data_IF_772523412937
#
_entry.id   IF_772523412937
#
_cell.length_a   1.000
_cell.length_b   1.000
_cell.length_c   1.000
_cell.angle_alpha   90.00
_cell.angle_beta   90.00
_cell.angle_gamma   90.00
#
_symmetry.space_group_name_H-M   'P 1'
#
loop_
_entity.id
_entity.type
_entity.pdbx_description
1 polymer ?
#
# COMPACT_ATOMS: atom_id res chain seq x y z
N UNK A 1 -6.14 -26.97 1.85
CA UNK A 1 -7.64 -26.80 2.14
C UNK A 1 -8.02 -25.75 0.95
N UNK A 2 -9.17 -25.41 0.34
CA UNK A 2 -9.42 -24.70 -0.95
C UNK A 2 -9.89 -23.43 -0.63
N UNK A 3 -10.30 -22.21 -1.12
CA UNK A 3 -10.43 -21.01 -1.12
C UNK A 3 -12.38 -20.62 -0.57
N UNK A 4 -12.83 -21.85 -1.36
CA UNK A 4 -14.21 -21.74 -1.43
C UNK A 4 -13.98 -22.45 0.38
N UNK A 5 -13.87 -22.98 0.89
CA UNK A 5 -14.23 -23.71 2.01
C UNK A 5 -14.11 -22.60 2.98
N UNK A 6 -12.64 -21.83 2.69
CA UNK A 6 -13.21 -20.06 3.72
C UNK A 6 -14.21 -19.22 3.56
N UNK A 7 -14.59 -19.29 1.74
CA UNK A 7 -15.62 -18.35 2.22
C UNK A 7 -17.28 -18.98 2.83
N UNK A 8 -17.49 -20.53 2.79
CA UNK A 8 -18.80 -21.11 3.50
C UNK A 8 -18.79 -20.96 4.97
N UNK A 9 -17.44 -21.21 5.48
CA UNK A 9 -17.11 -20.60 6.81
C UNK A 9 -17.46 -19.26 6.89
N UNK A 10 -16.63 -18.38 6.54
CA UNK A 10 -17.16 -17.06 6.78
C UNK A 10 -18.48 -16.48 6.49
N UNK A 11 -19.06 -16.99 5.52
CA UNK A 11 -20.60 -17.12 5.21
C UNK A 11 -21.50 -17.62 6.25
N UNK A 12 -21.10 -18.83 7.08
CA UNK A 12 -21.79 -19.39 7.90
C UNK A 12 -21.26 -19.02 9.48
N UNK A 13 -19.93 -18.15 9.64
CA UNK A 13 -19.06 -16.98 10.48
C UNK A 13 -18.45 -16.29 10.15
N UNK A 14 -18.86 -14.75 10.27
CA UNK A 14 -18.42 -14.11 9.82
C UNK A 14 -17.19 -13.00 10.38
N UNK A 15 -16.87 -13.83 11.67
CA UNK A 15 -15.29 -13.91 12.60
C UNK A 15 -14.39 -14.75 11.91
N UNK A 16 -14.89 -15.62 10.78
CA UNK A 16 -13.70 -16.29 9.83
C UNK A 16 -12.98 -15.96 8.74
N UNK A 17 -13.64 -14.75 8.36
CA UNK A 17 -13.52 -13.52 7.58
C UNK A 17 -12.50 -12.70 8.18
N UNK A 18 -12.80 -12.53 9.25
CA UNK A 18 -11.76 -10.92 9.80
C UNK A 18 -10.21 -12.05 10.28
N UNK A 19 -10.42 -13.31 10.87
CA UNK A 19 -9.42 -14.08 11.09
C UNK A 19 -8.94 -14.04 10.05
N UNK A 20 -9.10 -15.07 8.85
CA UNK A 20 -8.61 -14.90 7.37
C UNK A 20 -7.58 -13.87 7.16
N UNK A 21 -8.41 -12.37 7.14
CA UNK A 21 -7.79 -11.37 6.63
C UNK A 21 -6.82 -10.88 7.58
N UNK A 22 -6.80 -10.49 9.05
CA UNK A 22 -5.90 -10.79 9.69
C UNK A 22 -4.52 -11.39 9.50
N UNK A 23 -4.81 -12.79 9.36
CA UNK A 23 -3.40 -13.81 9.20
C UNK A 23 -2.49 -13.02 7.89
N UNK A 24 -3.14 -12.47 7.41
CA UNK A 24 -2.46 -12.13 5.96
C UNK A 24 -2.11 -10.62 6.05
N UNK A 25 -2.27 -9.91 7.22
CA UNK A 25 -1.54 -8.87 7.42
C UNK A 25 -0.55 -9.23 8.74
N UNK A 26 0.40 -8.45 7.97
CA UNK A 26 2.07 -8.52 8.81
C UNK A 26 1.87 -8.10 10.26
N UNK A 27 2.87 -8.75 11.46
CA UNK A 27 2.80 -8.49 12.80
C UNK A 27 3.01 -6.70 12.66
N UNK A 28 4.31 -6.85 12.01
CA UNK A 28 4.75 -5.25 12.16
C UNK A 28 3.58 -4.29 11.63
N UNK A 29 2.64 -4.51 10.22
CA UNK A 29 1.77 -3.80 10.39
C UNK A 29 0.66 -3.54 11.28
N UNK A 30 0.16 -4.69 12.16
CA UNK A 30 -1.22 -4.91 13.11
C UNK A 30 -0.35 -3.86 14.29
N UNK A 31 1.39 -3.89 14.45
CA UNK A 31 1.70 -2.86 15.81
C UNK A 31 1.70 -1.87 15.52
N UNK A 32 2.08 -1.16 14.28
CA UNK A 32 1.83 0.34 13.86
C UNK A 32 0.30 0.45 13.93
N UNK A 33 -0.70 -0.29 13.14
CA UNK A 33 -1.94 0.02 13.19
C UNK A 33 -2.74 -0.03 14.36
N UNK A 34 -1.98 -0.14 15.16
CA UNK A 34 -2.63 -0.71 16.91
C UNK A 34 -2.11 0.44 17.52
N UNK A 35 -0.93 1.25 17.36
CA UNK A 35 -1.07 2.35 18.26
C UNK A 35 -1.81 3.40 18.35
N UNK A 36 -2.26 4.37 19.61
CA UNK A 36 -3.12 4.73 20.38
C UNK A 36 -3.22 6.33 19.19
N UNK A 37 -2.10 6.50 19.44
CA UNK A 37 -1.82 8.14 18.84
C UNK A 37 -1.16 8.03 17.29
N UNK A 38 -1.10 7.02 16.53
CA UNK A 38 -0.86 6.93 15.20
C UNK A 38 -0.85 7.83 14.04
N UNK A 39 0.50 8.41 14.31
CA UNK A 39 0.83 9.36 13.22
C UNK A 39 0.57 8.80 11.63
N UNK A 40 0.28 9.78 11.03
CA UNK A 40 0.85 9.31 9.09
C UNK A 40 2.33 9.23 8.70
N UNK A 41 3.19 9.63 9.73
CA UNK A 41 4.52 9.18 9.23
C UNK A 41 5.02 8.31 10.42
N UNK A 42 4.39 7.52 11.25
CA UNK A 42 4.67 5.99 11.54
C UNK A 42 4.25 5.16 10.63
N UNK A 43 3.55 5.64 9.62
CA UNK A 43 2.60 5.01 8.10
C UNK A 43 4.53 4.30 7.50
N UNK A 44 5.06 4.81 7.55
CA UNK A 44 6.82 4.53 7.08
C UNK A 44 7.60 3.31 7.94
N UNK A 45 7.04 2.93 9.30
CA UNK A 45 7.83 1.68 9.80
C UNK A 45 6.98 0.27 8.82
N UNK A 46 6.16 0.69 8.37
CA UNK A 46 4.92 -0.71 7.83
C UNK A 46 6.39 -1.39 6.79
N UNK A 47 6.31 -2.43 6.79
CA UNK A 47 6.98 -3.27 5.97
C UNK A 47 7.46 -2.58 4.64
N UNK A 48 8.55 -2.57 4.05
CA UNK A 48 8.57 -2.42 2.49
C UNK A 48 8.19 -3.46 1.75
N UNK A 49 7.53 -3.40 0.34
CA UNK A 49 7.54 -4.10 -0.81
C UNK A 49 8.66 -4.89 -0.71
N UNK A 50 8.34 -6.59 -0.65
CA UNK A 50 9.78 -7.41 -1.73
C UNK A 50 10.05 -6.71 -2.67
N UNK A 51 10.89 -7.01 -3.15
CA UNK A 51 11.35 -6.91 -4.76
C UNK A 51 10.76 -7.97 -5.88
N UNK A 52 10.56 -7.51 -6.71
CA UNK A 52 9.87 -8.77 -7.35
C UNK A 52 8.70 -9.38 -7.02
N UNK A 53 7.70 -8.95 -5.94
CA UNK A 53 6.51 -9.46 -5.21
C UNK A 53 5.73 -9.84 -6.26
N UNK A 54 5.58 -10.63 -6.46
CA UNK A 54 4.66 -11.64 -7.39
C UNK A 54 3.32 -11.67 -6.95
N UNK A 55 2.92 -11.81 -4.94
CA UNK A 55 1.40 -12.48 -4.60
C UNK A 55 1.12 -10.86 -4.57
N UNK A 56 -0.33 -10.99 -4.21
CA UNK A 56 -1.36 -10.08 -4.42
C UNK A 56 -1.46 -9.32 -3.25
N UNK A 57 -1.37 -8.01 -3.21
CA UNK A 57 -1.38 -7.25 -1.91
C UNK A 57 -2.30 -5.81 -1.69
N UNK A 58 -2.44 -5.26 -0.52
CA UNK A 58 -3.11 -4.11 -0.44
C UNK A 58 -1.43 -3.30 0.59
N UNK A 59 -1.60 -2.72 -0.11
CA UNK A 59 -0.54 -1.53 0.05
C UNK A 59 -0.79 -0.48 0.44
N UNK A 60 -0.03 0.77 1.33
CA UNK A 60 0.02 2.03 1.39
C UNK A 60 0.72 2.79 0.41
N UNK A 61 0.70 3.77 -0.51
CA UNK A 61 1.44 4.42 -0.75
C UNK A 61 1.61 5.69 0.53
N UNK A 62 2.20 6.41 0.52
CA UNK A 62 3.04 7.20 2.08
C UNK A 62 3.92 8.30 0.93
N UNK A 63 2.71 9.45 0.15
CA UNK A 63 3.28 9.79 -0.36
C UNK A 63 4.02 11.32 0.70
N UNK A 64 5.25 11.24 0.38
CA UNK A 64 5.63 12.78 1.74
C UNK A 64 6.08 13.53 0.79
N UNK A 65 6.01 15.21 0.90
CA UNK A 65 6.02 16.24 0.68
C UNK A 65 7.29 16.76 1.34
N UNK A 66 8.52 16.41 0.33
CA UNK A 66 9.89 17.37 0.90
C UNK A 66 10.36 18.26 0.47
N UNK A 67 11.63 18.76 0.80
CA UNK A 67 12.07 19.91 0.07
C UNK A 67 13.09 19.54 -0.80
N UNK A 68 13.02 20.09 -1.86
CA UNK A 68 13.69 19.57 -3.12
C UNK A 68 14.88 19.45 -3.35
N UNK A 69 15.71 19.89 -2.05
CA UNK A 69 17.28 19.35 -1.66
C UNK A 69 17.48 18.07 -0.50
N UNK A 70 15.89 17.58 -0.36
CA UNK A 70 15.95 16.70 0.09
C UNK A 70 16.09 15.51 -0.73
N UNK A 71 15.95 15.53 -1.62
CA UNK A 71 15.77 14.95 -2.92
C UNK A 71 16.73 14.22 -3.74
N UNK A 72 16.53 13.11 -4.10
CA UNK A 72 17.76 12.92 -5.18
C UNK A 72 16.52 11.87 -6.08
N UNK A 73 17.60 11.50 -7.46
CA UNK A 73 17.21 10.21 -8.21
C UNK A 73 17.87 9.49 -8.81
N UNK A 74 17.23 8.31 -8.43
CA UNK A 74 18.07 6.56 -8.16
C UNK A 74 17.54 6.01 -9.74
N UNK A 75 18.13 4.80 -9.61
CA UNK A 75 18.00 3.69 -10.75
C UNK A 75 17.20 2.44 -9.93
N UNK A 76 16.35 2.47 -9.65
CA UNK A 76 15.20 1.65 -8.56
C UNK A 76 14.93 -0.06 -9.45
N UNK A 77 14.99 -0.38 -10.94
CA UNK A 77 14.17 -1.00 -11.49
C UNK A 77 16.27 -1.73 -12.49
N UNK A 78 16.46 -2.59 -12.38
CA UNK A 78 17.56 -3.00 -13.32
C UNK A 78 17.28 -3.46 -15.15
N UNK A 79 15.80 -2.86 -15.08
CA UNK A 79 16.52 -2.79 -16.64
C UNK A 79 15.53 -1.55 -17.02
N UNK A 80 15.32 0.00 -16.30
CA UNK A 80 14.94 1.05 -16.60
C UNK A 80 15.85 1.83 -16.82
N UNK A 81 16.48 3.27 -17.78
CA UNK A 81 17.35 3.89 -17.97
C UNK A 81 16.50 5.28 -17.23
N UNK A 82 15.26 4.88 -16.53
CA UNK A 82 14.41 5.97 -16.24
C UNK A 82 15.31 6.27 -14.50
N UNK A 83 15.26 7.59 -13.74
CA UNK A 83 15.62 7.77 -12.75
C UNK A 83 14.32 8.03 -11.91
N UNK A 84 14.30 7.95 -10.46
CA UNK A 84 13.10 7.19 -9.93
C UNK A 84 13.11 8.73 -8.72
N UNK A 85 12.57 9.46 -8.08
CA UNK A 85 12.64 10.22 -6.99
C UNK A 85 12.12 9.66 -5.79
N UNK A 86 14.36 10.04 -4.96
CA UNK A 86 13.92 9.15 -3.92
C UNK A 86 14.59 9.78 -2.60
N UNK A 87 13.95 10.02 -1.43
CA UNK A 87 14.84 10.69 -0.31
C UNK A 87 15.69 10.59 0.13
N UNK A 88 16.69 11.03 0.08
CA UNK A 88 18.49 10.91 0.67
C UNK A 88 18.56 10.09 2.17
N UNK A 89 19.33 9.22 2.17
CA UNK A 89 19.63 8.14 3.13
C UNK A 89 19.25 8.86 4.86
N UNK A 90 19.43 9.87 4.97
CA UNK A 90 19.39 10.68 6.30
C UNK A 90 18.10 11.45 6.54
N UNK A 91 17.37 11.90 5.45
CA UNK A 91 15.80 12.80 5.56
C UNK A 91 15.47 11.90 6.64
N UNK A 92 14.56 12.76 7.69
CA UNK A 92 13.97 12.26 8.54
C UNK A 92 12.23 12.94 8.16
N UNK A 93 11.49 11.56 8.08
CA UNK A 93 10.22 12.11 7.83
C UNK A 93 9.22 13.16 8.36
N UNK A 94 9.72 13.37 9.46
CA UNK A 94 8.88 14.19 10.06
C UNK A 94 9.21 15.19 10.16
N UNK A 95 10.14 15.98 8.85
CA UNK A 95 10.34 17.24 8.25
C UNK A 95 9.62 17.20 7.01
N UNK A 96 8.85 15.94 6.83
CA UNK A 96 7.79 16.16 5.73
C UNK A 96 6.72 17.59 5.97
N UNK A 97 6.67 18.34 5.13
CA UNK A 97 5.73 19.43 5.12
C UNK A 97 4.27 18.71 4.89
N UNK A 98 4.17 17.85 4.23
CA UNK A 98 2.81 17.12 3.79
C UNK A 98 2.86 15.53 3.68
N UNK A 99 2.33 14.68 4.39
CA UNK A 99 2.13 13.37 3.97
C UNK A 99 0.52 12.48 3.88
N UNK A 100 0.59 12.65 2.34
CA UNK A 100 -0.75 12.06 1.61
C UNK A 100 -1.00 10.22 1.74
N UNK A 101 -1.99 9.62 2.11
CA UNK A 101 -2.00 8.58 2.04
C UNK A 101 -2.96 7.46 1.47
N UNK A 102 -2.60 6.62 0.27
CA UNK A 102 -3.26 6.32 -1.02
C UNK A 102 -3.38 4.81 -0.32
N UNK A 103 -4.07 4.06 -0.25
CA UNK A 103 -4.62 2.61 -0.01
C UNK A 103 -4.68 2.35 -1.33
N UNK A 104 -4.03 0.69 -1.92
CA UNK A 104 -4.77 0.38 -2.62
C UNK A 104 -4.13 -1.17 -2.78
N UNK A 105 -4.92 -2.14 -3.89
CA UNK A 105 -4.68 -3.81 -3.73
C UNK A 105 -4.09 -4.14 -5.42
N UNK A 106 -3.24 -4.91 -5.41
CA UNK A 106 -2.96 -5.57 -7.02
C UNK A 106 -3.33 -6.60 -6.63
N UNK A 107 -4.44 -7.28 -7.72
CA UNK A 107 -4.95 -8.81 -8.11
C UNK A 107 -4.59 -9.36 -9.61
N UNK A 108 -3.08 -8.87 -10.06
CA UNK A 108 -3.09 -9.24 -11.09
C UNK A 108 -2.21 -9.95 -11.29
N UNK A 109 -2.06 -11.10 -12.63
CA UNK A 109 -1.18 -12.32 -13.11
C UNK A 109 0.02 -11.94 -12.66
N UNK A 110 0.25 -10.86 -13.23
CA UNK A 110 2.07 -10.14 -12.82
C UNK A 110 2.32 -9.88 -11.25
N UNK A 111 1.58 -10.03 -10.67
CA UNK A 111 1.60 -9.73 -9.18
C UNK A 111 1.55 -8.12 -8.88
N UNK A 112 1.84 -8.15 -7.86
CA UNK A 112 1.95 -6.71 -7.62
C UNK A 112 3.01 -5.66 -8.07
N UNK A 113 3.83 -6.68 -8.16
CA UNK A 113 5.29 -6.10 -8.56
C UNK A 113 5.28 -5.00 -9.82
N UNK A 114 4.37 -5.52 -10.50
CA UNK A 114 3.95 -4.88 -12.19
C UNK A 114 3.26 -3.58 -12.11
N UNK A 115 2.40 -3.59 -10.57
CA UNK A 115 1.51 -2.33 -10.40
C UNK A 115 2.26 -1.23 -9.76
N UNK A 116 3.30 -1.56 -8.75
CA UNK A 116 4.45 -0.55 -8.05
C UNK A 116 4.81 -0.20 -8.84
N UNK A 117 5.49 -0.59 -10.28
CA UNK A 117 6.84 0.11 -10.91
C UNK A 117 5.97 0.95 -11.89
N UNK A 118 4.20 0.63 -12.13
CA UNK A 118 3.42 1.45 -12.80
C UNK A 118 3.64 2.60 -12.23
N UNK A 119 2.94 2.80 -10.82
CA UNK A 119 2.83 3.77 -10.07
C UNK A 119 4.07 4.61 -9.57
N UNK A 120 5.16 3.96 -9.46
CA UNK A 120 6.50 4.54 -9.44
C UNK A 120 6.65 5.63 -11.51
N UNK A 121 6.29 4.76 -11.79
CA UNK A 121 6.10 5.87 -13.27
C UNK A 121 5.84 6.94 -13.14
N UNK A 122 3.97 6.11 -12.66
CA UNK A 122 3.35 7.55 -13.24
C UNK A 122 4.16 8.82 -12.11
N UNK A 123 4.30 8.54 -10.96
CA UNK A 123 4.72 9.59 -10.25
C UNK A 123 6.26 10.24 -10.89
N UNK A 124 6.98 9.29 -11.38
CA UNK A 124 8.23 10.34 -12.42
C UNK A 124 7.84 11.20 -13.77
N UNK A 125 6.42 11.01 -14.17
CA UNK A 125 6.43 11.72 -15.36
C UNK A 125 5.89 13.22 -15.34
N UNK A 126 5.89 14.10 -16.38
CA UNK A 126 5.28 15.51 -15.84
C UNK A 126 3.89 14.99 -15.32
N UNK A 127 3.96 16.47 -14.57
CA UNK A 127 2.97 16.50 -14.23
C UNK A 127 1.01 16.35 -14.95
N UNK A 128 0.68 14.96 -13.80
CA UNK A 128 -0.45 14.03 -14.87
C UNK A 128 -1.98 14.95 -14.07
N UNK A 129 -2.41 15.51 -15.27
CA UNK A 129 -3.87 15.97 -14.97
C UNK A 129 -4.79 14.90 -14.85
N UNK A 130 -4.73 14.12 -14.84
CA UNK A 130 -5.60 12.77 -14.17
C UNK A 130 -6.11 12.78 -12.64
N UNK A 131 -6.42 11.63 -12.52
CA UNK A 131 -6.96 11.43 -11.10
C UNK A 131 -6.08 12.09 -9.36
N UNK A 132 -6.44 12.60 -8.89
CA UNK A 132 -6.04 13.06 -7.47
C UNK A 132 -4.40 12.30 -7.00
N UNK A 133 -4.69 11.06 -6.86
CA UNK A 133 -3.48 10.21 -6.55
C UNK A 133 -2.43 10.60 -7.62
N UNK A 134 -2.53 10.46 -8.67
CA UNK A 134 -1.42 10.34 -9.52
C UNK A 134 -0.85 11.80 -9.75
N UNK A 135 -1.94 12.91 -9.40
CA UNK A 135 -1.42 14.22 -9.87
C UNK A 135 -0.48 14.49 -8.47
N UNK A 136 -0.80 14.49 -6.87
CA UNK A 136 -0.28 14.49 -6.00
C UNK A 136 1.38 14.13 -5.97
N UNK A 137 1.58 12.72 -6.13
CA UNK A 137 2.73 11.77 -6.64
C UNK A 137 3.61 12.75 -7.57
N UNK A 138 3.39 13.01 -8.83
CA UNK A 138 3.91 13.38 -9.84
C UNK A 138 4.22 14.95 -9.87
N UNK A 139 3.98 15.53 -7.97
CA UNK A 139 4.96 16.98 -7.72
C UNK A 139 6.06 16.51 -7.70
N UNK A 140 7.26 17.70 -8.06
CA UNK A 140 8.80 17.78 -8.37
C UNK A 140 8.96 17.12 -6.73
N UNK A 141 8.95 17.59 -5.48
CA UNK A 141 8.82 17.33 -4.26
C UNK A 141 8.11 16.20 -3.93
N UNK A 142 7.55 15.84 -4.08
CA UNK A 142 6.86 14.62 -3.62
C UNK A 142 7.70 13.25 -3.50
N UNK A 143 8.21 12.18 -2.40
CA UNK A 143 8.65 11.09 -3.08
C UNK A 143 7.41 10.06 -2.51
N UNK A 144 7.15 8.82 -3.12
CA UNK A 144 6.57 7.60 -2.73
C UNK A 144 6.98 6.67 -2.02
N UNK A 145 6.47 5.96 -1.37
CA UNK A 145 7.50 5.03 -0.44
C UNK A 145 6.08 4.34 0.18
N UNK A 146 5.96 3.12 -0.93
CA UNK A 146 5.21 2.09 -0.83
C UNK A 146 5.31 0.78 0.26
N UNK A 147 4.35 0.61 0.91
CA UNK A 147 4.18 -0.14 2.69
C UNK A 147 3.06 -1.23 2.30
N UNK A 148 3.33 -2.04 2.29
CA UNK A 148 2.48 -3.64 3.01
C UNK A 148 1.50 -3.47 3.82
N UNK A 149 0.50 -3.45 3.60
CA UNK A 149 -0.76 -3.77 4.78
C UNK A 149 -1.08 -5.23 4.70
N UNK A 150 -0.96 -5.75 3.68
CA UNK A 150 -1.51 -7.46 3.91
C UNK A 150 -0.80 -8.24 1.94
N UNK A 151 -0.94 -9.38 2.57
CA UNK A 151 -0.09 -10.50 1.63
C UNK A 151 -0.87 -11.52 1.44
N UNK A 152 -1.50 -11.86 -0.01
CA UNK A 152 -2.11 -13.19 -0.11
C UNK A 152 -1.66 -13.81 -1.20
N UNK A 153 -1.48 -15.65 -1.16
CA UNK A 153 -1.08 -15.81 -2.35
C UNK A 153 -1.58 -15.67 -3.41
N UNK A 154 -1.23 -14.92 -4.81
CA UNK A 154 -1.11 -15.13 -5.90
C UNK A 154 -1.71 -16.87 -6.67
N UNK A 155 -2.72 -17.00 -7.22
CA UNK A 155 -2.93 -18.23 -8.00
C UNK A 155 -2.09 -18.74 -8.95
N UNK A 156 -1.82 -17.62 -9.76
CA UNK A 156 -1.52 -17.54 -11.50
C UNK A 156 0.60 -17.74 -10.79
N UNK A 157 0.67 -17.53 -9.94
CA UNK A 157 2.25 -18.38 -10.07
C UNK A 157 3.05 -19.42 -10.08
N UNK A 158 1.95 -20.26 -9.90
CA UNK A 158 1.64 -21.93 -9.37
C UNK A 158 1.18 -22.73 -10.97
N UNK A 159 0.78 -22.10 -11.92
CA UNK A 159 -0.58 -22.17 -12.80
C UNK A 159 -1.88 -23.30 -11.85
N UNK A 160 -1.65 -22.60 -10.42
CA UNK A 160 -2.76 -23.52 -10.00
C UNK A 160 -4.66 -23.27 -10.00
N UNK A 161 -4.53 -22.83 -11.17
CA UNK A 161 -5.39 -21.40 -11.75
C UNK A 161 -6.58 -22.80 -12.39
N UNK A 162 -7.26 -23.37 -11.42
CA UNK A 162 -8.05 -24.68 -11.96
C UNK A 162 -9.63 -23.98 -12.46
N UNK A 163 -10.17 -22.90 -12.26
CA UNK A 163 -11.49 -22.36 -12.10
C UNK A 163 -11.61 -20.73 -11.75
N UNK A 164 -12.76 -20.71 -11.29
CA UNK A 164 -13.26 -19.31 -10.39
C UNK A 164 -12.29 -18.79 -9.58
N UNK A 165 -11.28 -17.67 -9.62
CA UNK A 165 -10.58 -17.08 -8.59
C UNK A 165 -11.13 -16.42 -7.40
N UNK A 166 -11.84 -17.13 -6.60
CA UNK A 166 -13.29 -16.85 -5.73
C UNK A 166 -12.01 -15.74 -4.66
N UNK A 167 -10.77 -16.12 -4.02
CA UNK A 167 -9.75 -15.60 -3.04
C UNK A 167 -9.03 -13.71 -3.71
N UNK A 168 -10.07 -13.21 -4.72
CA UNK A 168 -9.56 -12.81 -4.99
C UNK A 168 -10.24 -11.23 -4.49
N UNK A 169 -11.45 -11.76 -3.96
CA UNK A 169 -12.30 -10.83 -3.09
C UNK A 169 -11.93 -10.49 -1.77
N UNK A 170 -10.79 -11.34 -1.46
CA UNK A 170 -10.38 -10.86 -0.10
C UNK A 170 -9.49 -10.03 0.00
N UNK A 171 -8.39 -9.67 -0.73
CA UNK A 171 -7.65 -8.45 -0.63
C UNK A 171 -8.33 -7.05 -1.45
N UNK A 172 -9.67 -7.48 -1.69
CA UNK A 172 -10.34 -6.11 -2.00
C UNK A 172 -10.89 -5.45 -1.22
N UNK A 173 -12.11 -6.68 -0.19
CA UNK A 173 -12.92 -6.49 1.19
C UNK A 173 -11.70 -6.43 2.40
N UNK A 174 -10.23 -6.42 2.33
CA UNK A 174 -8.84 -6.20 2.74
C UNK A 174 -8.79 -4.86 2.60
N UNK A 175 -8.77 -4.27 1.55
CA UNK A 175 -8.52 -2.89 0.86
C UNK A 175 -9.82 -1.56 1.45
N UNK A 176 -10.86 -1.94 1.31
CA UNK A 176 -12.05 -1.91 1.59
C UNK A 176 -12.32 -1.14 3.34
N UNK A 177 -11.70 -1.93 4.21
CA UNK A 177 -11.48 -2.17 5.77
C UNK A 177 -10.41 -1.29 5.88
N UNK A 178 -9.23 -1.35 5.24
CA UNK A 178 -8.00 -0.76 5.66
C UNK A 178 -8.48 0.91 5.07
N UNK A 179 -9.35 1.31 4.08
CA UNK A 179 -9.39 2.73 3.79
C UNK A 179 -10.57 3.48 4.90
N UNK A 180 -11.67 2.40 5.42
CA UNK A 180 -12.78 3.21 6.03
C UNK A 180 -11.93 3.08 7.62
N UNK A 181 -10.95 2.55 8.21
CA UNK A 181 -10.13 2.19 9.22
C UNK A 181 -9.03 3.72 9.49
N UNK A 182 -8.54 4.11 7.97
CA UNK A 182 -7.47 4.69 8.17
C UNK A 182 -8.50 6.00 8.11
N UNK A 183 -10.03 6.05 7.24
CA UNK A 183 -10.65 7.34 7.43
C UNK A 183 -11.32 7.80 8.23
N UNK A 184 -11.35 7.12 9.43
CA UNK A 184 -12.46 7.28 10.65
C UNK A 184 -11.01 7.42 11.38
N UNK A 185 -9.73 6.75 11.35
CA UNK A 185 -8.69 7.58 12.18
C UNK A 185 -8.51 8.96 12.15
N UNK A 186 -7.85 9.65 10.69
CA UNK A 186 -7.80 10.79 10.09
C UNK A 186 -9.08 11.85 11.03
N UNK A 187 -10.55 11.61 10.69
CA UNK A 187 -11.40 12.39 11.27
C UNK A 187 -11.00 12.52 12.86
N UNK A 188 -11.08 11.16 13.66
CA UNK A 188 -11.03 11.24 14.63
C UNK A 188 -9.69 12.39 15.36
N UNK A 189 -8.44 12.40 14.90
CA UNK A 189 -7.75 12.93 15.12
C UNK A 189 -7.87 14.56 14.38
N UNK A 190 -8.59 15.07 13.34
CA UNK A 190 -8.53 16.19 12.76
C UNK A 190 -9.91 16.79 13.92
N UNK A 191 -10.28 16.18 14.81
CA UNK A 191 -11.29 16.82 15.58
C UNK A 191 -10.32 16.89 16.68
N UNK A 192 -9.75 16.07 17.53
CA UNK A 192 -8.94 16.52 18.54
C UNK A 192 -7.97 17.85 18.15
N UNK A 193 -7.46 17.72 17.40
CA UNK A 193 -6.39 19.08 16.98
C UNK A 193 -6.84 20.67 16.80
N UNK A 194 -8.54 20.37 16.97
CA UNK A 194 -9.29 21.43 17.23
C UNK A 194 -9.86 21.98 18.15
N UNK A 195 -9.72 20.92 19.05
CA UNK A 195 -9.78 21.75 20.52
C UNK A 195 -9.17 22.13 21.28
#
# INVERSE_FOLDING_TARGET
>A
MSCYSHFERAAGNPNSLLEIILQRIPLQTRKVLGKADLKATDLLDLPSIPFKCMHRLVYIDVATELREEQIHREKKFDKSSRLYKEAKSLVNAEEASKVSLYVGSSIRKGGSWKRIQEHYAAANNPESSGNMHYREISKSNVVTNFRVLGVWKNTYINDSHVGQDTGKWITLVAEALMVVYLGIYTEQNAVTSRA
#
